data_IF_030114796507
#
_entry.id   IF_030114796507
#
_cell.length_a   1.000
_cell.length_b   1.000
_cell.length_c   1.000
_cell.angle_alpha   90.00
_cell.angle_beta   90.00
_cell.angle_gamma   90.00
#
_symmetry.space_group_name_H-M   'P 1'
#
loop_
_entity.id
_entity.type
_entity.pdbx_description
1 polymer ?
#
# COMPACT_ATOMS: atom_id res chain seq x y z
N UNK A 1 17.47 7.18 -15.72
CA UNK A 1 16.66 7.87 -14.94
C UNK A 1 15.84 8.74 -15.73
N UNK A 2 14.73 8.94 -15.37
CA UNK A 2 13.72 10.04 -15.85
C UNK A 2 14.20 11.59 -15.16
N UNK A 3 15.01 12.18 -16.19
CA UNK A 3 14.99 13.36 -15.72
C UNK A 3 13.89 14.14 -15.10
N UNK A 4 12.72 13.94 -15.83
CA UNK A 4 11.49 14.66 -15.63
C UNK A 4 11.40 14.61 -14.10
N UNK A 5 11.11 13.40 -13.54
CA UNK A 5 11.10 12.85 -12.30
C UNK A 5 11.47 13.87 -10.91
N UNK A 6 13.05 14.11 -11.58
CA UNK A 6 13.59 14.73 -10.67
C UNK A 6 13.68 15.99 -10.79
N UNK A 7 13.58 16.88 -11.97
CA UNK A 7 12.92 18.23 -11.87
C UNK A 7 11.69 18.56 -11.36
N UNK A 8 10.30 17.21 -11.56
CA UNK A 8 8.96 17.68 -10.30
C UNK A 8 9.87 17.39 -9.35
N UNK A 9 10.46 16.57 -8.83
CA UNK A 9 10.30 16.69 -7.36
C UNK A 9 11.34 17.68 -6.95
N UNK A 10 12.11 18.61 -7.32
CA UNK A 10 12.73 19.80 -7.38
C UNK A 10 11.78 21.22 -7.11
N UNK A 11 10.53 21.12 -7.96
CA UNK A 11 9.28 21.88 -7.54
C UNK A 11 8.43 21.76 -6.57
N UNK A 12 8.57 21.30 -5.92
CA UNK A 12 7.79 20.35 -4.63
C UNK A 12 8.34 21.65 -3.50
N UNK A 13 7.49 21.95 -2.53
CA UNK A 13 7.88 23.03 -0.99
C UNK A 13 8.57 22.17 -0.78
N UNK A 14 8.68 20.57 -0.38
CA UNK A 14 9.41 19.91 0.29
C UNK A 14 10.01 18.39 -0.51
N UNK A 15 11.20 18.48 -1.52
CA UNK A 15 11.82 17.56 -1.84
C UNK A 15 11.34 16.42 -1.47
N UNK A 16 11.33 15.03 -2.54
CA UNK A 16 11.59 13.74 -1.45
C UNK A 16 12.60 13.31 -1.69
N UNK A 17 13.55 12.81 -0.20
CA UNK A 17 14.85 12.60 -0.60
C UNK A 17 14.68 11.54 -0.67
N UNK A 18 14.56 10.71 -1.85
CA UNK A 18 14.60 8.94 -2.35
C UNK A 18 15.13 9.24 -3.92
N UNK A 19 15.11 8.09 -4.47
CA UNK A 19 15.07 7.74 -5.60
C UNK A 19 13.86 7.73 -6.50
N UNK A 20 13.33 8.70 -7.47
CA UNK A 20 12.27 8.31 -7.55
C UNK A 20 11.92 7.69 -8.88
N UNK A 21 11.41 6.79 -9.06
CA UNK A 21 10.97 5.72 -10.43
C UNK A 21 9.55 5.61 -10.67
N UNK A 22 8.92 5.42 -11.71
CA UNK A 22 7.62 5.58 -12.24
C UNK A 22 6.95 4.47 -11.39
N UNK A 23 7.96 3.25 -11.13
CA UNK A 23 7.80 2.36 -10.16
C UNK A 23 7.36 2.29 -8.47
N UNK A 24 7.85 3.76 -8.09
CA UNK A 24 7.63 4.04 -6.72
C UNK A 24 5.99 4.38 -6.51
N UNK A 25 5.38 4.74 -7.30
CA UNK A 25 4.57 5.21 -7.48
C UNK A 25 3.16 4.12 -7.28
N UNK A 26 3.64 3.17 -7.98
CA UNK A 26 2.73 1.99 -8.40
C UNK A 26 2.87 1.39 -6.89
N UNK A 27 3.94 0.85 -5.99
CA UNK A 27 3.88 1.02 -4.43
C UNK A 27 3.38 1.27 -3.81
N UNK A 28 3.50 2.95 -3.64
CA UNK A 28 2.73 4.04 -2.87
C UNK A 28 0.88 3.22 -3.10
N UNK A 29 0.86 3.46 -4.67
CA UNK A 29 -0.78 3.14 -4.86
C UNK A 29 -1.28 2.02 -4.42
N UNK A 30 -0.99 0.65 -4.31
CA UNK A 30 -0.84 -0.28 -3.64
C UNK A 30 -0.78 -0.33 -2.29
N UNK A 31 0.18 0.35 -0.98
CA UNK A 31 -0.05 0.50 0.19
C UNK A 31 -1.33 1.31 0.95
N UNK A 32 -1.62 2.22 -0.04
CA UNK A 32 -2.86 3.11 0.10
C UNK A 32 -4.13 2.22 0.06
N UNK A 33 -4.33 1.58 -1.29
CA UNK A 33 -5.70 1.36 -1.31
C UNK A 33 -5.66 -0.50 -0.59
N UNK A 34 -4.53 -1.19 0.35
CA UNK A 34 -4.56 -1.84 0.76
C UNK A 34 -4.27 -1.56 2.16
N UNK A 35 -4.31 -0.33 2.96
CA UNK A 35 -4.27 -0.12 4.20
C UNK A 35 -6.37 0.48 4.44
N UNK A 36 -6.45 0.80 3.24
CA UNK A 36 -7.80 1.07 2.79
C UNK A 36 -8.80 0.17 3.15
N UNK A 37 -8.36 -0.84 3.24
CA UNK A 37 -8.92 -2.65 2.77
C UNK A 37 -9.64 -3.07 1.65
N UNK A 38 -9.34 -2.25 0.78
CA UNK A 38 -9.40 -2.77 -0.97
C UNK A 38 -9.21 -3.82 -1.15
N UNK A 39 -9.68 -5.32 -1.70
CA UNK A 39 -9.52 -7.08 -2.41
C UNK A 39 -8.01 -6.82 -3.00
N UNK A 40 -7.24 -7.87 -2.69
CA UNK A 40 -6.19 -7.44 -3.37
C UNK A 40 -6.48 -8.22 -5.38
N UNK A 41 -6.90 -8.52 -4.96
CA UNK A 41 -7.58 -9.07 -7.05
C UNK A 41 -8.20 -7.32 -7.32
N UNK A 42 -9.13 -6.54 -7.20
CA UNK A 42 -9.44 -5.44 -7.42
C UNK A 42 -8.23 -4.16 -7.64
N UNK A 43 -6.98 -4.29 -6.61
CA UNK A 43 -6.14 -3.60 -6.39
C UNK A 43 -4.77 -4.09 -7.46
N UNK A 44 -4.81 -5.67 -8.17
CA UNK A 44 -4.41 -6.02 -9.18
C UNK A 44 -4.84 -5.82 -10.58
N UNK A 45 -5.88 -5.74 -10.40
CA UNK A 45 -6.78 -5.35 -12.16
C UNK A 45 -6.66 -3.90 -12.34
N UNK A 46 -6.64 -3.04 -10.54
CA UNK A 46 -6.10 -1.52 -11.38
C UNK A 46 -4.85 -1.25 -11.63
N UNK A 47 -4.14 -1.82 -11.10
CA UNK A 47 -2.89 -1.69 -11.15
C UNK A 47 -1.58 -2.37 -12.71
N UNK A 48 -2.93 -3.50 -13.02
CA UNK A 48 -2.29 -4.27 -14.26
C UNK A 48 -1.80 -5.63 -13.27
N UNK A 49 -1.68 -6.62 -14.19
CA UNK A 49 -1.14 -7.91 -13.75
C UNK A 49 0.42 -8.10 -13.60
N UNK A 50 1.41 -7.10 -14.28
CA UNK A 50 3.30 -7.45 -14.44
C UNK A 50 3.53 -7.55 -12.99
N UNK A 51 3.20 -7.12 -12.24
CA UNK A 51 3.97 -7.52 -11.01
C UNK A 51 2.69 -7.75 -9.86
N UNK A 52 2.81 -8.90 -9.81
CA UNK A 52 1.53 -9.95 -8.56
C UNK A 52 2.21 -10.07 -7.61
N UNK A 53 3.86 -10.72 -7.92
CA UNK A 53 4.21 -11.00 -6.05
C UNK A 53 4.93 -9.71 -5.27
N UNK A 54 5.22 -8.36 -6.07
CA UNK A 54 5.49 -7.24 -5.01
C UNK A 54 4.01 -6.90 -4.77
N UNK A 55 3.13 -6.96 -5.89
CA UNK A 55 1.75 -6.36 -4.80
C UNK A 55 1.05 -7.21 -3.80
N UNK A 56 1.25 -8.89 -4.19
CA UNK A 56 1.00 -9.66 -2.70
C UNK A 56 1.92 -9.40 -2.00
N UNK A 57 2.99 -9.21 -1.57
CA UNK A 57 3.91 -8.76 -0.91
C UNK A 57 4.06 -7.91 -0.17
N UNK A 58 3.44 -6.60 -0.69
CA UNK A 58 2.92 -5.54 -0.13
C UNK A 58 1.19 -5.42 1.03
N UNK A 59 0.15 -6.06 -0.15
CA UNK A 59 -0.72 -6.60 0.52
C UNK A 59 -0.46 -7.35 1.86
N UNK A 60 0.26 -8.58 1.69
CA UNK A 60 0.47 -9.53 2.64
C UNK A 60 0.97 -8.46 4.40
N UNK A 61 2.12 -7.72 3.78
CA UNK A 61 2.59 -7.09 5.08
C UNK A 61 1.52 -6.13 5.51
N UNK A 62 0.80 -5.01 4.77
CA UNK A 62 -0.44 -4.50 5.50
C UNK A 62 -1.55 -5.45 5.92
N UNK A 63 -1.92 -6.37 5.34
CA UNK A 63 -2.88 -6.87 6.00
C UNK A 63 -2.75 -7.72 7.79
N UNK A 64 -1.25 -7.98 7.76
CA UNK A 64 -0.85 -8.90 8.91
C UNK A 64 -1.24 -7.95 10.35
N UNK A 65 -0.51 -6.50 9.71
CA UNK A 65 -1.36 -5.28 10.65
C UNK A 65 -2.74 -5.65 10.93
N UNK A 66 -3.59 -5.47 9.97
CA UNK A 66 -4.69 -5.73 10.12
C UNK A 66 -5.74 -7.49 10.84
N UNK A 67 -4.68 -8.67 10.90
CA UNK A 67 -5.18 -8.97 11.35
C UNK A 67 -5.01 -9.29 12.95
N UNK A 68 -3.82 -7.98 13.65
CA UNK A 68 -4.37 -8.18 14.98
C UNK A 68 -5.24 -7.05 15.37
N UNK A 69 -5.49 -6.43 14.49
CA UNK A 69 -6.71 -5.52 14.40
C UNK A 69 -8.04 -6.22 14.65
N UNK A 70 -8.21 -7.05 13.64
CA UNK A 70 -9.42 -8.16 14.10
C UNK A 70 -9.55 -8.96 14.96
N UNK A 71 -8.23 -9.34 15.83
CA UNK A 71 -7.76 -10.55 16.85
C UNK A 71 -8.74 -9.25 18.23
N UNK A 72 -8.43 -8.21 18.17
CA UNK A 72 -8.43 -7.27 18.97
C UNK A 72 -10.28 -6.55 19.04
N UNK A 73 -10.71 -6.91 18.12
CA UNK A 73 -12.12 -6.53 17.84
C UNK A 73 -12.64 -7.87 18.47
N UNK A 74 -12.24 -8.78 18.12
CA UNK A 74 -13.27 -10.40 18.34
C UNK A 74 -13.18 -10.58 19.71
N UNK A 75 -11.75 -10.04 20.45
CA UNK A 75 -12.09 -10.34 21.73
C UNK A 75 -13.26 -9.37 22.51
N UNK A 76 -12.86 -7.97 21.75
CA UNK A 76 -13.71 -6.76 22.35
C UNK A 76 -15.48 -7.47 22.09
N UNK A 77 -15.66 -7.90 21.31
CA UNK A 77 -17.10 -8.71 20.97
C UNK A 77 -17.24 -10.00 21.89
N UNK A 78 -16.40 -10.38 21.98
CA UNK A 78 -15.92 -12.01 23.21
C UNK A 78 -16.58 -11.60 24.56
N UNK A 79 -15.88 -10.49 24.63
CA UNK A 79 -15.59 -10.19 26.32
C UNK A 79 -16.80 -9.40 26.78
N UNK A 80 -17.69 -8.91 25.17
CA UNK A 80 -19.45 -8.17 25.68
C UNK A 80 -20.38 -9.17 25.89
N UNK A 81 -20.38 -10.38 25.03
CA UNK A 81 -21.17 -11.35 25.06
C UNK A 81 -21.38 -12.26 26.76
N UNK A 82 -20.01 -12.05 26.37
CA UNK A 82 -20.12 -13.05 27.83
C UNK A 82 -19.47 -12.35 29.26
#
# INVERSE_FOLDING_TARGET
MSKSLQRANERLKKPIPKHLSPHIFRHTTISILSENKIPLKTITDRVGHPDSEVTTSIYTHVTKNMKDEAINVLDKVMKKIF
#
